data_IF_832654007317
#
_entry.id   IF_832654007317
#
_cell.length_a   1.000
_cell.length_b   1.000
_cell.length_c   1.000
_cell.angle_alpha   90.00
_cell.angle_beta   90.00
_cell.angle_gamma   90.00
#
_symmetry.space_group_name_H-M   'P 1'
#
loop_
_entity.id
_entity.type
_entity.pdbx_description
1 polymer ?
#
# COMPACT_ATOMS: atom_id res chain seq x y z
N UNK A 1 1.53 -13.61 1.77
CA UNK A 1 0.18 -12.69 1.64
C UNK A 1 1.44 -11.03 1.68
N UNK A 2 0.60 -10.64 0.67
CA UNK A 2 1.53 -8.93 0.45
C UNK A 2 0.84 -7.89 0.49
N UNK A 3 1.26 -6.91 1.43
CA UNK A 3 0.66 -5.79 1.96
C UNK A 3 1.62 -4.89 1.87
N UNK A 4 1.02 -3.58 2.25
CA UNK A 4 1.69 -2.19 2.99
C UNK A 4 1.06 -1.83 3.94
N UNK A 5 2.53 -1.11 4.71
CA UNK A 5 2.22 -0.77 6.11
C UNK A 5 2.49 0.91 6.72
N UNK A 6 2.15 1.74 6.87
CA UNK A 6 2.92 3.05 7.22
C UNK A 6 2.51 3.90 8.34
N UNK A 7 2.88 4.71 8.64
CA UNK A 7 2.31 5.64 9.78
C UNK A 7 3.12 6.83 10.06
N UNK A 8 2.09 7.77 10.65
CA UNK A 8 2.64 9.39 10.46
C UNK A 8 1.70 9.22 12.29
N UNK A 9 2.91 10.10 13.12
CA UNK A 9 2.59 10.53 14.00
C UNK A 9 3.36 11.98 14.59
N UNK A 10 2.79 12.86 15.06
CA UNK A 10 3.53 13.85 15.96
C UNK A 10 5.18 13.74 16.63
N UNK A 11 4.85 12.29 16.99
CA UNK A 11 6.16 12.34 18.11
C UNK A 11 7.12 11.58 16.93
N UNK A 12 6.92 11.61 15.98
CA UNK A 12 7.86 11.14 14.81
C UNK A 12 8.70 12.82 14.39
N UNK A 13 8.00 13.63 14.54
CA UNK A 13 8.69 15.17 14.18
C UNK A 13 10.06 15.51 15.74
N UNK A 14 10.21 14.77 16.36
CA UNK A 14 11.71 15.00 17.40
C UNK A 14 11.99 13.94 17.39
N UNK A 15 12.42 13.02 16.39
CA UNK A 15 13.48 12.17 16.10
C UNK A 15 14.41 12.46 14.93
N UNK A 16 15.28 13.33 14.89
CA UNK A 16 16.41 13.90 14.13
C UNK A 16 17.28 12.96 14.71
N UNK A 17 17.53 11.73 15.00
CA UNK A 17 18.95 11.41 15.23
C UNK A 17 19.57 10.03 14.68
N UNK A 18 20.72 10.49 13.93
CA UNK A 18 21.78 9.55 13.48
C UNK A 18 21.22 7.80 13.00
N UNK A 19 21.36 7.33 12.45
CA UNK A 19 20.89 6.04 11.86
C UNK A 19 22.44 4.83 12.17
N UNK A 20 23.15 4.75 12.90
CA UNK A 20 23.84 3.79 12.83
C UNK A 20 23.81 2.85 12.42
N UNK A 21 24.59 2.16 11.73
CA UNK A 21 24.29 0.54 10.74
C UNK A 21 24.74 -0.41 12.01
N UNK A 22 23.81 -1.06 12.33
CA UNK A 22 23.91 -2.26 13.14
C UNK A 22 22.79 -3.30 13.19
N UNK A 23 23.86 -4.66 13.02
CA UNK A 23 23.43 -6.01 13.10
C UNK A 23 21.88 -6.03 13.58
N UNK A 24 21.08 -7.07 13.01
CA UNK A 24 20.06 -8.18 13.06
C UNK A 24 19.83 -9.03 14.37
N UNK A 25 19.43 -8.28 15.49
CA UNK A 25 19.42 -9.30 16.58
C UNK A 25 17.57 -9.71 16.38
N UNK A 26 17.26 -11.05 16.47
CA UNK A 26 16.12 -11.60 16.69
C UNK A 26 15.70 -11.86 18.02
N UNK A 27 14.54 -11.00 18.65
CA UNK A 27 13.88 -11.37 20.27
C UNK A 27 12.39 -11.17 20.00
N UNK A 28 11.89 -11.69 21.02
CA UNK A 28 11.16 -12.49 21.34
C UNK A 28 9.27 -12.09 21.87
N UNK A 29 8.60 -12.03 21.63
CA UNK A 29 7.30 -12.04 21.76
C UNK A 29 7.37 -11.64 23.89
N UNK A 30 6.99 -11.19 23.77
CA UNK A 30 6.99 -9.92 25.29
C UNK A 30 5.55 -9.78 25.79
N UNK A 31 5.11 -10.46 26.73
CA UNK A 31 3.46 -10.59 27.08
C UNK A 31 2.93 -8.77 27.57
N UNK A 32 1.47 -8.41 27.30
CA UNK A 32 1.36 -7.05 27.88
C UNK A 32 1.20 -6.94 29.12
N UNK A 33 1.61 -5.40 29.81
CA UNK A 33 1.42 -5.21 30.67
C UNK A 33 1.19 -3.53 30.76
N UNK A 34 0.07 -2.83 31.36
CA UNK A 34 -0.28 -1.63 32.30
C UNK A 34 -0.01 -0.42 30.89
N UNK A 35 -1.08 0.24 31.08
CA UNK A 35 -1.01 1.68 30.65
C UNK A 35 0.41 2.54 31.23
N UNK A 36 1.89 2.33 30.83
CA UNK A 36 2.65 2.86 31.26
C UNK A 36 2.91 4.04 30.41
N UNK A 37 3.72 5.32 30.27
CA UNK A 37 4.27 6.26 29.62
C UNK A 37 4.63 5.56 28.46
N UNK A 38 4.69 7.50 27.18
CA UNK A 38 5.18 7.00 25.85
C UNK A 38 6.65 6.21 25.56
N UNK A 39 6.33 5.30 25.70
CA UNK A 39 7.46 3.70 25.24
C UNK A 39 8.50 4.63 24.37
N UNK A 40 9.86 5.77 24.34
CA UNK A 40 10.59 6.43 24.12
C UNK A 40 11.20 5.54 23.27
N UNK A 41 11.22 4.27 22.97
CA UNK A 41 12.09 4.15 21.83
C UNK A 41 11.57 2.65 21.29
N UNK A 42 10.28 2.53 20.91
CA UNK A 42 9.82 1.17 19.81
C UNK A 42 9.56 1.37 18.70
N UNK A 43 11.13 0.93 18.04
CA UNK A 43 10.67 0.79 16.74
C UNK A 43 10.00 -0.14 16.09
N UNK A 44 9.09 0.02 15.84
CA UNK A 44 8.08 -1.47 15.22
C UNK A 44 8.75 -1.62 13.80
N UNK A 45 9.16 -2.80 13.45
CA UNK A 45 9.34 -3.12 12.25
C UNK A 45 8.89 -4.70 11.86
N UNK A 46 7.88 -4.68 10.82
CA UNK A 46 6.85 -5.81 10.54
C UNK A 46 7.89 -6.55 10.24
N UNK A 47 7.56 -8.06 10.51
CA UNK A 47 8.03 -9.12 10.00
C UNK A 47 8.52 -9.65 8.32
N UNK A 48 9.29 -9.40 7.89
CA UNK A 48 9.33 -9.63 6.69
C UNK A 48 8.84 -8.12 5.86
N UNK A 49 9.54 -7.47 6.09
CA UNK A 49 8.77 -6.33 5.18
C UNK A 49 10.65 -5.53 5.08
N UNK A 50 10.21 -5.30 3.42
CA UNK A 50 11.10 -3.94 3.14
C UNK A 50 10.57 -2.50 3.34
N UNK A 51 11.56 -1.89 4.11
CA UNK A 51 11.69 -0.69 3.64
C UNK A 51 11.73 0.59 2.64
N UNK A 52 10.57 1.27 2.05
CA UNK A 52 10.50 1.44 1.26
C UNK A 52 11.16 3.30 1.28
N UNK A 53 10.70 4.09 2.64
CA UNK A 53 11.21 4.87 2.90
C UNK A 53 11.37 5.72 4.67
N UNK A 54 12.18 5.61 5.30
CA UNK A 54 11.96 6.02 7.10
C UNK A 54 11.41 7.36 7.32
N UNK A 55 11.93 7.12 8.74
CA UNK A 55 11.25 8.43 9.26
C UNK A 55 11.17 9.86 8.59
N UNK A 56 10.23 10.46 8.54
CA UNK A 56 9.03 10.72 10.25
C UNK A 56 8.41 9.92 9.74
N UNK A 57 7.88 9.68 8.38
CA UNK A 57 6.69 9.02 8.23
C UNK A 57 6.91 7.52 7.23
N UNK A 58 7.53 6.96 7.81
CA UNK A 58 7.91 5.46 7.14
C UNK A 58 6.96 4.93 6.90
N UNK A 59 7.29 3.99 5.41
CA UNK A 59 6.52 2.98 5.14
C UNK A 59 7.30 1.53 4.22
N UNK A 60 6.39 0.75 4.58
CA UNK A 60 7.10 -0.98 4.19
C UNK A 60 6.28 -1.48 3.45
N UNK A 61 7.27 -2.04 2.62
CA UNK A 61 5.95 -3.36 1.90
C UNK A 61 6.63 -4.86 2.78
N UNK A 62 5.44 -5.16 3.12
CA UNK A 62 5.72 -6.72 3.66
C UNK A 62 5.21 -7.82 2.91
N UNK A 63 5.99 -8.84 3.44
CA UNK A 63 5.87 -9.96 2.26
C UNK A 63 6.41 -10.22 0.81
N UNK A 64 6.14 -11.13 -0.05
CA UNK A 64 6.67 -11.57 -0.99
C UNK A 64 5.99 -10.82 -2.47
N UNK A 65 6.89 -9.38 -2.40
CA UNK A 65 6.83 -8.53 -3.52
C UNK A 65 7.64 -8.75 -4.77
N UNK A 66 7.29 -8.87 -5.83
CA UNK A 66 8.06 -8.87 -7.03
C UNK A 66 8.61 -7.45 -7.28
N UNK A 67 9.95 -7.39 -7.94
CA UNK A 67 10.89 -6.23 -7.74
C UNK A 67 9.98 -5.04 -8.69
N UNK A 68 9.19 -5.40 -9.74
CA UNK A 68 8.11 -4.81 -10.66
C UNK A 68 6.84 -4.58 -10.25
N UNK A 69 6.66 -4.95 -8.93
CA UNK A 69 5.23 -4.52 -8.22
C UNK A 69 5.48 -3.41 -7.12
N UNK A 70 6.58 -3.30 -7.22
CA UNK A 70 6.99 -1.79 -6.17
C UNK A 70 7.65 -0.82 -7.04
N UNK A 71 7.56 0.15 -7.23
CA UNK A 71 8.12 1.22 -7.65
C UNK A 71 7.82 2.50 -7.24
N UNK A 72 9.33 3.29 -7.15
CA UNK A 72 9.35 4.13 -6.03
C UNK A 72 9.91 5.65 -6.69
N UNK A 73 9.25 6.83 -7.00
CA UNK A 73 9.93 7.75 -7.96
C UNK A 73 9.72 9.14 -6.70
N UNK A 74 10.41 9.95 -7.05
CA UNK A 74 10.75 11.37 -5.88
C UNK A 74 11.21 12.63 -6.86
N UNK A 75 10.59 13.40 -6.42
CA UNK A 75 10.69 14.63 -7.06
C UNK A 75 11.47 16.14 -6.11
N UNK A 76 12.47 16.02 -5.79
CA UNK A 76 13.14 16.17 -4.50
C UNK A 76 13.68 15.42 -3.39
N UNK A 77 14.31 15.71 -2.25
CA UNK A 77 14.45 14.97 -1.17
C UNK A 77 13.44 14.59 -0.41
N UNK A 78 12.46 15.31 -0.39
CA UNK A 78 10.84 15.15 0.90
C UNK A 78 9.47 15.50 -0.19
N UNK A 79 9.68 14.75 -1.55
CA UNK A 79 8.31 14.59 -2.35
C UNK A 79 8.48 13.10 -2.61
N UNK A 80 8.46 12.17 -2.67
CA UNK A 80 8.03 10.77 -3.18
C UNK A 80 6.16 10.05 -3.52
N UNK A 81 6.79 9.56 -4.55
CA UNK A 81 5.49 8.71 -4.62
C UNK A 81 5.87 7.14 -4.31
N UNK A 82 5.64 5.93 -3.88
CA UNK A 82 5.34 4.75 -4.20
C UNK A 82 4.22 3.96 -4.51
N UNK A 83 4.63 3.38 -5.41
CA UNK A 83 2.85 2.80 -6.37
C UNK A 83 3.39 0.81 -5.87
N UNK A 84 2.12 0.56 -5.31
CA UNK A 84 2.38 -1.21 -4.36
C UNK A 84 1.62 -1.66 -5.83
N UNK A 85 1.88 -2.74 -6.52
CA UNK A 85 0.88 -3.55 -8.14
C UNK A 85 1.53 -3.36 -8.90
N UNK A 86 0.56 -3.68 -9.94
CA UNK A 86 0.53 -3.54 -10.97
C UNK A 86 0.03 -2.23 -11.90
N UNK A 87 0.83 -1.35 -12.31
CA UNK A 87 0.97 0.21 -13.18
C UNK A 87 1.41 -0.03 -14.07
N UNK A 88 0.59 0.52 -15.37
CA UNK A 88 1.19 0.83 -16.40
C UNK A 88 1.66 2.10 -17.34
N UNK A 89 1.78 2.92 -15.93
CA UNK A 89 1.82 4.17 -16.15
C UNK A 89 3.80 3.94 -15.89
N UNK A 90 4.54 5.17 -16.69
CA UNK A 90 5.89 5.53 -16.92
C UNK A 90 6.38 5.84 -15.69
N UNK A 91 7.66 5.96 -15.59
CA UNK A 91 8.52 6.77 -14.05
C UNK A 91 7.71 8.44 -14.34
N UNK A 92 7.85 8.56 -15.67
CA UNK A 92 7.63 9.96 -16.14
C UNK A 92 6.34 10.56 -16.04
N UNK A 93 5.29 9.55 -16.01
CA UNK A 93 3.93 9.85 -15.87
C UNK A 93 3.95 9.78 -14.36
N UNK A 94 4.35 9.00 -13.28
CA UNK A 94 4.18 9.03 -12.22
C UNK A 94 4.66 10.18 -11.61
N UNK A 95 5.65 10.82 -11.87
CA UNK A 95 6.47 12.01 -11.57
C UNK A 95 5.25 13.42 -11.81
N UNK A 96 4.59 13.35 -13.24
CA UNK A 96 3.84 14.17 -13.37
C UNK A 96 2.82 13.92 -12.29
N UNK A 97 2.44 12.85 -12.38
CA UNK A 97 1.35 13.06 -11.30
C UNK A 97 1.15 13.05 -9.65
N UNK A 98 2.69 12.72 -9.32
CA UNK A 98 3.09 13.31 -7.88
C UNK A 98 3.47 14.95 -7.62
N UNK A 99 3.31 15.56 -8.94
CA UNK A 99 3.36 16.93 -8.88
C UNK A 99 2.42 17.40 -8.97
N UNK A 100 1.11 16.93 -9.52
CA UNK A 100 0.20 17.12 -9.79
C UNK A 100 -0.72 17.36 -7.96
N UNK A 101 -0.60 15.75 -7.53
CA UNK A 101 -0.95 15.68 -5.98
C UNK A 101 -0.40 16.63 -5.26
N UNK A 102 0.83 16.75 -5.36
CA UNK A 102 1.62 18.19 -4.20
C UNK A 102 0.26 19.37 -4.63
N UNK A 103 0.22 19.42 -5.14
CA UNK A 103 -1.68 20.62 -5.70
C UNK A 103 -2.75 20.54 -5.16
N UNK A 104 -2.52 18.93 -4.94
CA UNK A 104 -4.01 18.56 -4.17
C UNK A 104 -4.79 17.84 -5.16
N UNK A 105 -4.47 17.68 -6.48
CA UNK A 105 -4.98 17.24 -7.64
C UNK A 105 -4.92 15.52 -7.57
N UNK A 106 -5.50 14.98 -6.46
CA UNK A 106 -5.25 13.16 -6.06
C UNK A 106 -6.08 12.45 -7.10
N UNK A 107 -6.70 12.99 -7.77
CA UNK A 107 -7.11 11.88 -8.78
C UNK A 107 -6.20 11.06 -9.83
N UNK A 108 -5.34 12.15 -10.20
CA UNK A 108 -3.50 11.84 -10.74
C UNK A 108 -3.62 10.98 -10.06
N UNK A 109 -3.37 10.57 -8.90
CA UNK A 109 -2.72 9.10 -8.49
C UNK A 109 -3.31 8.06 -8.56
N UNK A 110 -4.80 8.14 -8.73
CA UNK A 110 -5.51 6.56 -9.20
C UNK A 110 -5.84 6.44 -10.77
N UNK A 111 -5.36 7.25 -11.82
CA UNK A 111 -5.64 7.59 -13.05
C UNK A 111 -5.08 6.72 -14.56
N UNK A 112 -3.80 5.85 -13.63
CA UNK A 112 -3.23 4.60 -14.32
C UNK A 112 -3.65 3.72 -14.40
N UNK A 113 -3.46 3.53 -15.54
CA UNK A 113 -3.76 2.11 -16.19
C UNK A 113 -3.34 0.93 -14.88
N UNK A 114 -4.30 -0.16 -14.77
CA UNK A 114 -4.07 -1.13 -13.35
C UNK A 114 -4.22 -1.47 -12.41
N UNK A 115 -3.83 -2.12 -11.61
CA UNK A 115 -4.34 -2.52 -10.42
C UNK A 115 -3.39 -2.63 -8.93
N UNK A 116 -3.05 -0.80 -8.57
CA UNK A 116 -2.26 -0.41 -7.56
C UNK A 116 -2.67 0.07 -6.26
N UNK A 117 -1.94 0.50 -5.44
CA UNK A 117 -2.20 1.51 -4.32
C UNK A 117 -1.24 2.17 -4.54
N UNK A 118 -1.45 3.59 -4.37
CA UNK A 118 0.01 5.01 -4.69
C UNK A 118 -0.27 5.42 -2.57
N UNK A 119 0.91 5.71 -2.56
CA UNK A 119 0.81 6.33 -1.41
C UNK A 119 2.21 7.64 -1.79
N UNK A 120 1.77 8.56 -1.70
CA UNK A 120 2.53 10.37 -1.93
C UNK A 120 2.92 10.67 -0.17
N UNK A 121 3.97 11.33 -0.61
CA UNK A 121 4.69 11.71 0.08
C UNK A 121 5.04 13.24 -0.28
N UNK A 122 4.62 14.29 0.28
CA UNK A 122 5.52 15.29 0.15
C UNK A 122 5.64 16.51 1.60
N UNK A 123 6.98 16.83 2.00
CA UNK A 123 7.53 16.79 3.28
C UNK A 123 6.46 16.17 4.21
N UNK A 124 5.83 16.66 5.14
CA UNK A 124 4.86 16.25 6.08
C UNK A 124 3.62 15.53 5.98
N UNK A 125 3.38 15.66 4.54
CA UNK A 125 1.76 15.31 4.05
C UNK A 125 2.07 13.60 3.59
N UNK A 126 1.08 12.65 4.03
CA UNK A 126 1.36 11.42 3.37
C UNK A 126 -0.07 11.51 3.58
N UNK A 127 -0.16 10.97 1.83
CA UNK A 127 -1.81 10.86 0.80
C UNK A 127 -1.63 9.30 0.51
N UNK A 128 -2.48 8.41 0.81
CA UNK A 128 -2.74 7.31 0.55
C UNK A 128 -4.01 6.87 -0.08
N UNK A 129 -4.36 6.55 -1.65
CA UNK A 129 -4.82 6.58 -2.56
C UNK A 129 -5.60 4.75 -2.35
N UNK A 130 -6.59 4.99 -2.42
CA UNK A 130 -7.12 3.71 -2.89
C UNK A 130 -7.74 3.31 -4.15
N UNK A 131 -8.36 2.54 -4.57
CA UNK A 131 -8.69 2.35 -6.10
C UNK A 131 -10.48 2.60 -5.91
N UNK A 132 -10.68 3.10 -7.05
CA UNK A 132 -12.33 3.81 -6.81
C UNK A 132 -12.97 2.42 -7.06
N UNK A 133 -12.96 1.31 -7.42
CA UNK A 133 -13.96 0.03 -6.92
C UNK A 133 -13.41 -0.51 -5.62
N UNK A 134 -13.14 -0.21 -4.91
CA UNK A 134 -11.81 -0.45 -3.76
C UNK A 134 -11.73 -2.16 -3.64
N UNK A 135 -12.10 -2.33 -4.85
CA UNK A 135 -10.84 -4.10 -4.54
C UNK A 135 -9.56 -4.03 -4.05
N UNK A 136 -8.72 -2.80 -3.88
CA UNK A 136 -7.74 -2.65 -3.09
C UNK A 136 -8.00 -2.03 -1.71
N UNK A 137 -8.68 -2.24 -0.83
CA UNK A 137 -8.74 -1.81 0.10
C UNK A 137 -7.45 -1.16 0.99
N UNK A 138 -7.73 0.33 1.24
CA UNK A 138 -6.56 0.73 2.46
C UNK A 138 -7.31 0.77 3.79
N UNK A 139 -6.86 0.44 4.74
CA UNK A 139 -7.80 0.51 6.45
C UNK A 139 -6.82 1.47 7.21
N UNK A 140 -7.23 1.88 8.38
CA UNK A 140 -6.25 2.90 9.14
C UNK A 140 -6.90 2.68 10.32
N UNK A 141 -6.16 3.11 11.45
CA UNK A 141 -6.66 3.29 12.62
C UNK A 141 -5.57 3.95 13.57
N UNK A 142 -5.96 4.50 14.64
CA UNK A 142 -5.44 5.80 15.65
C UNK A 142 -4.04 5.06 16.44
N UNK A 143 -2.76 5.13 16.47
CA UNK A 143 -1.78 4.39 16.44
C UNK A 143 -1.26 5.79 17.20
N UNK A 144 -0.29 5.87 18.47
CA UNK A 144 0.93 6.41 18.52
C UNK A 144 0.85 8.05 18.61
N UNK A 145 -0.10 8.73 19.00
CA UNK A 145 -0.57 9.55 18.98
C UNK A 145 -0.74 10.01 17.12
N UNK A 146 -1.05 9.38 16.50
CA UNK A 146 -1.17 9.97 15.00
C UNK A 146 -2.33 8.31 14.32
N UNK A 147 -1.89 8.27 13.39
CA UNK A 147 -2.47 7.20 12.50
C UNK A 147 -1.32 6.29 11.99
N UNK A 148 -2.17 4.96 12.06
CA UNK A 148 -1.43 4.11 11.58
C UNK A 148 -2.36 3.20 9.78
N UNK A 149 -1.86 3.21 8.58
CA UNK A 149 -2.62 2.55 7.38
C UNK A 149 -1.73 1.15 7.10
N UNK A 150 -2.53 0.86 6.33
CA UNK A 150 -2.16 -0.41 5.65
C UNK A 150 -3.14 -0.96 4.47
N UNK A 151 -2.44 -2.15 3.87
CA UNK A 151 -3.47 -2.71 2.55
C UNK A 151 -4.50 -4.09 3.54
N UNK A 152 -3.99 -3.93 4.68
CA UNK A 152 -4.67 -5.27 5.15
C UNK A 152 -4.89 -5.00 6.89
N UNK A 153 -6.33 -5.53 7.33
CA UNK A 153 -6.92 -4.98 8.23
C UNK A 153 -5.99 -6.06 9.48
N UNK A 154 -5.48 -7.23 9.39
CA UNK A 154 -4.70 -7.94 10.75
C UNK A 154 -4.00 -6.93 11.20
N UNK A 155 -3.06 -6.74 10.74
CA UNK A 155 -1.75 -6.49 11.16
C UNK A 155 -2.23 -4.82 11.77
N UNK A 156 -3.02 -4.35 11.32
CA UNK A 156 -3.44 -3.05 12.26
C UNK A 156 -4.26 -3.23 13.53
N UNK A 157 -5.12 -3.91 13.26
CA UNK A 157 -6.25 -5.08 14.54
C UNK A 157 -4.96 -5.62 15.92
N UNK A 158 -3.88 -6.21 14.97
CA UNK A 158 -3.19 -6.72 16.10
C UNK A 158 -2.13 -5.41 16.62
N UNK A 159 -2.07 -4.47 16.08
CA UNK A 159 -0.97 -3.39 16.14
C UNK A 159 -1.75 -2.64 17.97
N UNK A 160 -3.14 -2.85 17.75
CA UNK A 160 -3.68 -2.35 18.61
C UNK A 160 -4.53 -3.06 19.36
N UNK A 161 -3.72 -4.23 19.30
CA UNK A 161 -4.87 -5.39 20.18
C UNK A 161 -6.56 -5.43 20.12
N UNK A 162 -6.66 -4.99 19.01
CA UNK A 162 -8.22 -5.14 18.82
C UNK A 162 -8.96 -6.07 18.79
N UNK A 163 -9.84 -5.51 19.70
CA UNK A 163 -11.30 -7.07 19.99
C UNK A 163 -12.31 -7.19 18.28
N UNK A 164 -12.92 -8.79 18.44
CA UNK A 164 -13.53 -8.50 17.48
C UNK A 164 -14.84 -7.82 17.01
N UNK A 165 -15.07 -6.89 16.51
CA UNK A 165 -16.65 -5.95 15.91
C UNK A 165 -17.69 -6.77 15.48
N UNK A 166 -18.33 -7.12 16.85
CA UNK A 166 -19.49 -8.31 17.01
C UNK A 166 -20.49 -7.37 16.09
N UNK A 167 -21.00 -6.33 15.95
CA UNK A 167 -21.73 -6.30 15.39
C UNK A 167 -21.62 -5.67 13.56
N UNK A 168 -20.43 -5.82 13.57
CA UNK A 168 -19.66 -6.02 11.95
C UNK A 168 -20.07 -7.32 11.50
N UNK A 169 -19.84 -8.19 12.41
CA UNK A 169 -19.97 -10.07 11.88
C UNK A 169 -21.15 -10.02 11.75
N UNK A 170 -22.14 -9.46 12.63
CA UNK A 170 -23.48 -10.04 12.73
C UNK A 170 -24.18 -8.94 11.19
N UNK A 171 -23.71 -8.00 10.83
CA UNK A 171 -24.42 -7.18 9.70
C UNK A 171 -24.15 -8.38 8.50
N UNK A 172 -22.53 -8.66 8.82
CA UNK A 172 -21.84 -9.45 7.50
C UNK A 172 -23.03 -10.96 7.23
N UNK A 173 -22.89 -11.43 8.77
CA UNK A 173 -23.95 -12.51 7.98
C UNK A 173 -25.37 -12.43 8.31
N UNK A 174 -25.80 -11.02 8.46
CA UNK A 174 -27.52 -10.75 8.22
C UNK A 174 -27.70 -10.22 6.47
N UNK A 175 -26.51 -9.68 6.44
CA UNK A 175 -26.79 -8.74 5.04
C UNK A 175 -25.54 -8.91 4.12
N UNK A 176 -25.41 -10.47 3.76
CA UNK A 176 -24.08 -10.71 2.63
C UNK A 176 -23.80 -10.02 1.34
N UNK A 177 -24.96 -9.63 1.18
CA UNK A 177 -25.47 -9.49 -0.85
C UNK A 177 -25.02 -7.48 -0.32
N UNK A 178 -25.19 -6.80 0.72
CA UNK A 178 -25.34 -5.88 0.93
C UNK A 178 -23.88 -5.17 2.00
N UNK A 179 -23.10 -4.50 0.66
CA UNK A 179 -21.85 -3.97 0.97
C UNK A 179 -21.80 -2.79 2.19
N UNK A 180 -23.18 -1.92 1.62
CA UNK A 180 -23.14 -0.43 1.85
C UNK A 180 -23.92 -0.98 4.08
N UNK A 181 -24.24 -1.74 4.66
CA UNK A 181 -24.47 -2.29 5.45
C UNK A 181 -23.17 -2.17 6.82
N UNK A 182 -21.76 -2.69 5.73
CA UNK A 182 -20.99 -2.68 6.63
C UNK A 182 -20.29 -1.37 6.88
N UNK A 183 -20.37 -0.46 6.09
CA UNK A 183 -20.12 1.33 6.18
C UNK A 183 -18.15 1.21 5.43
N UNK A 184 -17.57 1.62 6.97
CA UNK A 184 -16.33 1.74 6.74
C UNK A 184 -15.63 0.85 7.87
N UNK A 185 -16.69 0.29 8.62
CA UNK A 185 -16.16 -0.83 9.51
C UNK A 185 -15.16 -1.51 9.16
N UNK A 186 -14.82 -3.05 9.87
CA UNK A 186 -14.04 -3.72 10.14
C UNK A 186 -14.74 -5.31 10.95
N UNK A 187 -14.19 -5.90 10.54
CA UNK A 187 -13.96 -7.58 11.41
C UNK A 187 -13.53 -7.22 13.34
N UNK A 188 -12.65 -5.82 13.14
CA UNK A 188 -11.61 -5.30 14.07
C UNK A 188 -12.41 -4.15 14.52
N UNK A 189 -12.54 -3.85 15.99
CA UNK A 189 -12.78 -2.45 16.98
C UNK A 189 -11.64 -1.60 16.51
N UNK A 190 -12.08 -0.49 16.23
CA UNK A 190 -11.12 0.39 16.07
C UNK A 190 -9.94 0.51 14.67
N UNK A 191 -10.65 -0.67 13.85
CA UNK A 191 -9.93 -0.96 12.42
C UNK A 191 -10.97 -0.08 11.19
N UNK A 192 -10.65 0.81 10.57
CA UNK A 192 -11.76 1.37 9.38
C UNK A 192 -11.05 1.00 8.23
N UNK A 193 -11.57 0.89 7.17
CA UNK A 193 -11.54 0.81 5.96
C UNK A 193 -11.86 2.41 5.39
N UNK A 194 -11.05 2.93 4.08
CA UNK A 194 -11.47 3.91 3.29
C UNK A 194 -12.40 3.78 2.19
N UNK A 195 -13.42 4.25 2.61
CA UNK A 195 -14.43 4.57 0.95
C UNK A 195 -13.80 4.26 -0.07
N UNK A 196 -14.50 3.30 -0.79
CA UNK A 196 -14.08 3.48 -2.33
C UNK A 196 -13.95 4.91 -2.98
N UNK A 197 -13.01 5.62 -3.90
CA UNK A 197 -13.22 6.94 -4.50
C UNK A 197 -12.55 7.87 -3.48
N UNK A 198 -12.19 7.55 -2.40
CA UNK A 198 -11.32 8.17 -1.64
C UNK A 198 -9.72 7.94 -1.10
N UNK A 199 -9.03 9.14 -0.61
CA UNK A 199 -7.75 9.47 0.10
C UNK A 199 -7.77 9.52 1.62
N UNK A 200 -6.72 8.72 1.95
CA UNK A 200 -6.46 9.04 3.65
C UNK A 200 -5.22 10.02 2.84
N UNK A 201 -5.49 11.58 3.94
CA UNK A 201 -4.71 12.27 4.38
C UNK A 201 -4.07 12.44 5.33
N UNK A 202 -3.21 12.10 5.97
CA UNK A 202 -2.02 12.72 6.98
C UNK A 202 -0.98 13.71 6.88
N UNK A 203 -1.41 14.47 8.40
CA UNK A 203 -0.52 15.97 8.54
C UNK A 203 -0.45 15.72 10.22
N UNK A 204 1.00 15.36 10.14
CA UNK A 204 1.27 15.68 11.74
C UNK A 204 0.27 14.88 12.37
N UNK A 205 -0.15 14.10 12.17
CA UNK A 205 -1.12 13.44 13.54
C UNK A 205 -2.35 13.87 13.33
N UNK A 206 -2.52 14.27 12.59
CA UNK A 206 -4.18 14.61 11.82
C UNK A 206 -4.46 13.98 11.08
N UNK A 207 -5.72 13.64 10.51
CA UNK A 207 -6.16 12.35 8.98
C UNK A 207 -7.57 13.11 9.13
N UNK A 208 -7.34 12.88 7.94
CA UNK A 208 -8.60 13.48 7.06
C UNK A 208 -8.60 12.62 5.63
N UNK A 209 -9.95 12.05 5.55
CA UNK A 209 -10.58 10.76 4.35
C UNK A 209 -11.33 12.03 3.55
N UNK A 210 -10.69 12.00 1.90
CA UNK A 210 -10.94 13.22 1.35
C UNK A 210 -11.94 12.12 -0.02
N UNK A 211 -13.04 12.73 -0.44
CA UNK A 211 -12.89 12.19 -2.05
C UNK A 211 -12.16 12.89 -3.01
N UNK A 212 -11.06 11.92 -3.95
CA UNK A 212 -10.69 12.40 -5.25
C UNK A 212 -11.55 12.38 -6.70
N UNK A 213 -12.45 11.51 -5.92
CA UNK A 213 -13.77 11.68 -7.52
C UNK A 213 -14.82 12.67 -7.03
N UNK A 214 -15.21 13.98 -7.53
CA UNK A 214 -16.76 14.90 -7.40
C UNK A 214 -17.64 13.57 -7.34
N UNK A 215 -18.51 13.54 -6.31
CA UNK A 215 -19.66 12.84 -6.37
C UNK A 215 -20.86 13.52 -7.61
N UNK A 216 -20.93 14.47 -7.60
CA UNK A 216 -21.09 15.36 -8.99
C UNK A 216 -21.13 14.50 -10.28
N UNK A 217 -19.53 13.90 -10.76
CA UNK A 217 -19.44 13.19 -12.04
C UNK A 217 -19.60 11.81 -11.69
N UNK A 218 -20.36 11.18 -11.14
CA UNK A 218 -21.03 10.13 -10.74
C UNK A 218 -22.61 10.00 -10.66
N UNK A 219 -22.85 11.58 -10.65
CA UNK A 219 -24.68 11.81 -10.44
C UNK A 219 -25.20 12.41 -12.07
N UNK A 220 -24.28 13.10 -12.00
CA UNK A 220 -24.46 13.33 -13.79
C UNK A 220 -25.12 12.41 -14.34
N UNK A 221 -26.22 12.57 -14.67
CA UNK A 221 -27.12 11.46 -15.69
C UNK A 221 -26.32 10.94 -16.78
N UNK A 222 -25.63 9.93 -16.43
CA UNK A 222 -24.94 9.29 -17.86
C UNK A 222 -26.01 9.50 -18.78
N UNK A 223 -25.13 10.11 -20.20
CA UNK A 223 -25.87 9.82 -21.41
C UNK A 223 -26.74 8.91 -21.55
N UNK A 224 -28.34 8.98 -21.86
CA UNK A 224 -28.82 7.69 -22.35
C UNK A 224 -28.09 7.00 -23.22
N UNK A 225 -27.38 6.20 -23.15
CA UNK A 225 -26.49 5.49 -24.44
C UNK A 225 -27.63 4.43 -24.72
N UNK A 226 -27.94 3.72 -26.07
CA UNK A 226 -28.71 2.70 -26.29
C UNK A 226 -27.61 1.44 -25.96
N UNK A 227 -28.50 0.53 -25.54
CA UNK A 227 -28.13 -0.71 -24.22
C UNK A 227 -26.68 -1.59 -25.73
N UNK A 228 -26.86 -1.32 -26.92
CA UNK A 228 -25.72 -1.81 -27.36
C UNK A 228 -24.58 -1.28 -27.77
N UNK A 229 -24.37 0.50 -27.98
CA UNK A 229 -23.23 1.26 -27.32
C UNK A 229 -22.74 1.54 -26.14
N UNK A 230 -23.84 0.87 -25.27
CA UNK A 230 -23.52 0.82 -23.48
C UNK A 230 -22.21 -0.59 -23.34
N UNK A 231 -23.13 -1.66 -24.24
CA UNK A 231 -22.31 -3.13 -24.35
C UNK A 231 -20.86 -2.98 -24.86
N UNK A 232 -21.02 -2.31 -26.31
CA UNK A 232 -19.60 -2.29 -26.96
C UNK A 232 -18.71 -1.03 -25.94
N UNK A 233 -19.18 -0.20 -25.08
CA UNK A 233 -18.06 0.46 -24.39
C UNK A 233 -17.52 -0.02 -23.49
N UNK A 234 -18.35 -0.82 -22.77
CA UNK A 234 -17.74 -1.95 -21.44
C UNK A 234 -16.33 -3.13 -22.02
N UNK A 235 -17.23 -3.37 -23.71
CA UNK A 235 -15.76 -4.52 -23.97
C UNK A 235 -14.44 -3.60 -24.43
N UNK A 236 -15.00 -2.35 -24.67
CA UNK A 236 -13.37 -1.41 -25.42
C UNK A 236 -12.65 -1.15 -23.86
N UNK A 237 -13.61 -0.30 -22.69
CA UNK A 237 -12.79 -0.36 -21.54
C UNK A 237 -12.15 -1.80 -21.33
N UNK A 238 -12.40 -3.21 -21.11
CA UNK A 238 -12.65 -4.48 -20.75
C UNK A 238 -10.83 -4.86 -21.61
N UNK A 239 -11.17 -4.20 -22.64
CA UNK A 239 -10.13 -4.78 -24.07
C UNK A 239 -8.60 -3.82 -23.31
N UNK A 240 -9.25 -2.56 -23.42
CA UNK A 240 -8.34 -1.95 -23.05
C UNK A 240 -7.44 -1.73 -21.63
N UNK A 241 -7.89 -2.25 -20.71
CA UNK A 241 -7.68 -2.33 -19.27
C UNK A 241 -6.53 -3.86 -19.51
N UNK A 242 -7.01 -5.00 -19.79
CA UNK A 242 -6.26 -6.00 -20.05
C UNK A 242 -5.24 -5.51 -21.15
N UNK A 243 -5.10 -4.98 -22.61
CA UNK A 243 -4.15 -4.19 -22.90
C UNK A 243 -2.88 -3.55 -21.84
N UNK A 244 -3.65 -2.63 -21.52
CA UNK A 244 -2.38 -1.51 -20.45
C UNK A 244 -1.50 -2.07 -19.71
N UNK A 245 -2.42 -3.63 -18.85
CA UNK A 245 -1.77 -4.78 -17.69
C UNK A 245 -0.56 -5.73 -18.78
N UNK A 246 -1.13 -6.01 -19.64
CA UNK A 246 0.06 -7.06 -20.63
C UNK A 246 1.09 -6.18 -20.96
N UNK A 247 0.92 -4.65 -21.74
CA UNK A 247 2.23 -3.81 -21.83
C UNK A 247 2.55 -3.34 -20.87
N UNK A 248 2.13 -3.27 -19.72
CA UNK A 248 3.18 -2.55 -18.38
C UNK A 248 4.18 -3.01 -18.46
N UNK A 249 5.12 -1.98 -18.24
CA UNK A 249 6.70 -1.41 -18.21
C UNK A 249 6.82 -3.14 -16.97
N UNK A 250 7.56 -3.54 -17.27
CA UNK A 250 9.09 -4.28 -16.29
C UNK A 250 9.87 -3.12 -15.60
N UNK A 251 9.41 -3.17 -14.62
CA UNK A 251 10.77 -2.30 -14.02
C UNK A 251 11.89 -2.64 -13.01
N UNK A 252 11.44 -4.12 -13.15
CA UNK A 252 12.55 -4.61 -12.07
C UNK A 252 14.05 -4.98 -12.91
N UNK A 253 14.89 -4.77 -12.88
CA UNK A 253 16.34 -5.07 -13.73
C UNK A 253 16.22 -6.14 -13.56
N UNK A 254 16.60 -6.87 -15.03
CA UNK A 254 16.86 -7.81 -15.39
C UNK A 254 18.16 -8.66 -14.27
N UNK A 255 17.93 -8.90 -13.07
CA UNK A 255 18.90 -9.32 -12.29
C UNK A 255 18.68 -11.13 -12.52
N UNK A 256 19.68 -11.51 -13.14
CA UNK A 256 19.64 -12.85 -12.86
C UNK A 256 19.62 -13.40 -11.63
N UNK A 257 18.71 -14.14 -11.31
CA UNK A 257 18.63 -14.83 -9.57
C UNK A 257 20.00 -15.14 -9.54
N UNK A 258 19.41 -14.57 -7.96
CA UNK A 258 21.34 -14.69 -7.14
C UNK A 258 21.78 -16.43 -7.20
N UNK A 259 22.84 -16.30 -7.56
CA UNK A 259 23.52 -17.32 -7.70
C UNK A 259 23.03 -18.44 -6.84
N UNK A 260 22.37 -19.55 -6.77
CA UNK A 260 21.56 -20.05 -5.43
C UNK A 260 22.95 -20.56 -4.24
N UNK A 261 24.08 -20.01 -4.67
CA UNK A 261 25.38 -20.70 -3.95
C UNK A 261 24.94 -22.27 -4.27
N UNK A 262 26.14 -22.73 -3.48
CA UNK A 262 26.28 -24.27 -3.24
C UNK A 262 25.39 -24.50 -2.03
N UNK A 263 24.37 -25.33 -2.49
CA UNK A 263 23.65 -26.11 -1.95
C UNK A 263 24.20 -27.32 -1.25
N UNK A 264 24.45 -27.28 0.30
CA UNK A 264 24.93 -28.32 0.79
C UNK A 264 24.63 -29.65 0.14
N UNK A 265 25.94 -30.42 -0.09
CA UNK A 265 25.14 -31.92 -0.66
C UNK A 265 25.46 -31.80 -2.23
N UNK A 266 25.62 -30.67 -2.80
CA UNK A 266 25.65 -31.00 -4.47
C UNK A 266 27.11 -31.23 -4.71
N UNK A 267 27.38 -31.91 -5.73
CA UNK A 267 28.40 -32.34 -6.34
C UNK A 267 28.89 -31.31 -7.15
N UNK A 268 30.61 -31.57 -7.16
CA UNK A 268 31.08 -30.58 -7.96
C UNK A 268 30.52 -30.75 -9.50
N UNK A 269 29.92 -31.65 -10.21
CA UNK A 269 29.38 -31.49 -11.44
C UNK A 269 28.29 -31.21 -11.65
N UNK A 270 26.92 -31.08 -10.62
CA UNK A 270 26.09 -30.55 -10.39
C UNK A 270 26.20 -29.14 -10.48
N UNK A 271 27.11 -29.29 -8.93
CA UNK A 271 27.10 -27.16 -9.32
C UNK A 271 27.76 -26.73 -10.24
N UNK A 272 28.69 -27.40 -11.44
CA UNK A 272 28.90 -26.68 -12.25
C UNK A 272 27.83 -26.69 -13.96
N UNK A 273 26.91 -27.57 -13.65
CA UNK A 273 25.70 -27.64 -14.63
C UNK A 273 24.80 -26.86 -14.30
N UNK A 274 24.47 -26.50 -12.93
CA UNK A 274 23.71 -24.94 -11.87
C UNK A 274 24.37 -23.48 -12.64
N UNK A 275 25.58 -23.71 -12.47
CA UNK A 275 26.10 -22.72 -13.56
C UNK A 275 26.14 -22.40 -14.93
N UNK A 276 25.13 -23.10 -15.53
CA UNK A 276 25.29 -22.83 -16.85
C UNK A 276 26.62 -23.14 -17.73
N UNK A 277 27.31 -23.56 -17.43
CA UNK A 277 28.60 -24.40 -17.69
C UNK A 277 28.66 -25.39 -18.44
N UNK A 278 29.50 -25.27 -19.86
CA UNK A 278 29.30 -26.49 -20.68
C UNK A 278 29.94 -27.88 -20.11
N UNK A 279 28.98 -29.00 -20.04
CA UNK A 279 29.27 -30.35 -20.11
C UNK A 279 30.70 -30.65 -20.21
N UNK A 280 31.41 -31.08 -19.44
CA UNK A 280 32.75 -31.94 -19.95
C UNK A 280 32.90 -32.73 -21.17
#
# INVERSE_FOLDING_TARGET
MRWLVGWSSVAASFRTGTYGTGAYEAGGYGTAGAVGEPDEGRTVHPVGAQLLWGDPDPLWAVGDWRPDEIRIVSVGADTRLAVLGCCAATDEELRVGLFAARGGALRHLSAWPGSYTAVAQVARRVTVVGDLAGARPVFYTPWAGGTAYGTAALPLADLIEAQLDIGHLAALLACPDVPEALGDSTPYAGVRRIPPGHALVLREGSREITGYEPVASLAVAAPQLPPAAAVDGVRDALVSAVRARLTAPRHAPETLPPDPGPVPGMGPAERRAARGGPAP
#
